data_IF_707369742964
#
_entry.id   IF_707369742964
#
_cell.length_a   1.000
_cell.length_b   1.000
_cell.length_c   1.000
_cell.angle_alpha   90.00
_cell.angle_beta   90.00
_cell.angle_gamma   90.00
#
_symmetry.space_group_name_H-M   'P 1'
#
loop_
_entity.id
_entity.type
_entity.pdbx_description
1 polymer ?
#
# COMPACT_ATOMS: atom_id res chain seq x y z
N UNK A 1 44.27 57.10 6.91
CA UNK A 1 42.97 56.53 7.88
C UNK A 1 41.96 56.08 6.89
N UNK A 2 40.74 55.69 7.23
CA UNK A 2 39.45 55.39 6.40
C UNK A 2 39.48 54.49 5.74
N UNK A 3 38.96 53.01 6.15
CA UNK A 3 38.76 51.72 5.41
C UNK A 3 37.17 52.02 5.52
N UNK A 4 36.27 51.93 4.40
CA UNK A 4 35.06 51.76 4.00
C UNK A 4 34.85 50.71 3.53
N UNK A 5 34.20 50.23 4.34
CA UNK A 5 33.38 48.46 4.25
C UNK A 5 32.13 48.42 3.35
N UNK A 6 32.43 47.96 2.80
CA UNK A 6 31.25 47.51 1.92
C UNK A 6 30.70 46.54 2.18
N UNK A 7 29.35 46.48 3.47
CA UNK A 7 28.85 45.05 3.69
C UNK A 7 27.56 44.17 2.25
N UNK A 8 28.63 43.83 1.80
CA UNK A 8 27.30 42.82 0.91
C UNK A 8 26.19 41.97 1.57
N UNK A 9 25.05 41.92 1.64
CA UNK A 9 23.54 41.19 2.45
C UNK A 9 23.24 40.81 1.10
N UNK A 10 24.03 39.26 1.08
CA UNK A 10 23.62 38.25 -0.17
C UNK A 10 22.23 37.68 0.61
N UNK A 11 20.58 37.65 -0.05
CA UNK A 11 19.65 37.07 0.67
C UNK A 11 19.71 35.47 -0.48
N UNK A 12 19.96 34.28 0.60
CA UNK A 12 20.02 33.22 -0.01
C UNK A 12 18.49 33.03 0.02
N UNK A 13 17.54 33.06 -0.91
CA UNK A 13 16.55 32.90 -1.21
C UNK A 13 16.27 30.71 -1.69
N UNK A 14 15.97 29.93 -0.30
CA UNK A 14 16.25 28.45 -0.64
C UNK A 14 14.53 28.78 -1.26
N UNK A 15 14.05 28.84 -2.84
CA UNK A 15 12.50 27.64 -2.99
C UNK A 15 12.72 26.02 -2.95
N UNK A 16 12.39 25.72 -1.42
CA UNK A 16 11.41 24.54 -1.55
C UNK A 16 10.80 24.24 -2.29
N UNK A 17 10.84 23.95 -3.19
CA UNK A 17 9.52 23.07 -3.86
C UNK A 17 9.29 22.22 -3.21
N UNK A 18 8.50 22.05 -2.50
CA UNK A 18 7.82 20.34 -2.49
C UNK A 18 6.51 20.17 -3.26
N UNK A 19 7.74 19.41 -4.22
CA UNK A 19 6.67 18.69 -5.24
C UNK A 19 5.70 17.20 -4.00
N UNK A 20 4.70 17.67 -4.18
CA UNK A 20 3.80 16.34 -3.85
C UNK A 20 3.52 15.77 -5.16
N UNK A 21 4.12 14.76 -5.31
CA UNK A 21 4.06 13.54 -6.20
C UNK A 21 3.20 12.76 -6.02
N UNK A 22 2.12 13.27 -6.90
CA UNK A 22 0.86 11.89 -6.80
C UNK A 22 1.82 10.61 -7.78
N UNK A 23 1.26 9.99 -7.16
CA UNK A 23 1.43 8.77 -7.99
C UNK A 23 0.81 8.01 -9.14
N UNK A 24 1.86 9.13 -9.91
CA UNK A 24 1.15 9.17 -11.39
C UNK A 24 1.65 7.93 -12.08
N UNK A 25 0.70 7.07 -12.58
CA UNK A 25 0.94 5.81 -13.34
C UNK A 25 1.02 4.54 -12.20
N UNK A 26 0.54 4.41 -11.48
CA UNK A 26 -0.01 3.14 -10.66
C UNK A 26 -1.54 3.51 -10.49
N UNK A 27 -2.60 2.37 -10.48
CA UNK A 27 -3.23 2.17 -10.46
C UNK A 27 -3.79 0.92 -9.76
N UNK A 28 -4.71 1.05 -8.92
CA UNK A 28 -5.19 -0.29 -7.88
C UNK A 28 -6.83 -0.20 -8.62
N UNK A 29 -6.92 -1.93 -8.90
CA UNK A 29 -7.91 -1.91 -9.55
C UNK A 29 -8.75 -3.05 -8.78
N UNK A 30 -10.13 -2.95 -8.51
CA UNK A 30 -10.74 -4.02 -7.96
C UNK A 30 -10.43 -4.39 -6.14
N UNK A 31 -10.00 -3.02 -5.54
CA UNK A 31 -10.01 -3.46 -4.00
C UNK A 31 -11.12 -4.30 -3.37
N UNK A 32 -10.52 -5.13 -2.12
CA UNK A 32 -11.73 -5.73 -1.72
C UNK A 32 -11.04 -6.53 -0.40
N UNK A 33 -11.54 -6.74 0.13
CA UNK A 33 -11.56 -7.34 1.89
C UNK A 33 -12.66 -8.16 2.18
N UNK A 34 -12.16 -9.15 2.89
CA UNK A 34 -12.92 -10.41 3.33
C UNK A 34 -13.55 -9.99 4.31
N UNK A 35 -15.21 -10.48 4.58
CA UNK A 35 -15.76 -9.92 5.45
C UNK A 35 -15.27 -10.97 7.28
N UNK A 36 -15.44 -10.18 8.11
CA UNK A 36 -14.51 -10.71 9.60
C UNK A 36 -15.77 -9.84 10.68
N UNK A 37 -16.71 -11.23 11.14
CA UNK A 37 -17.84 -11.10 11.93
C UNK A 37 -17.14 -11.48 13.45
N UNK A 38 -16.00 -12.25 13.79
CA UNK A 38 -15.88 -12.80 14.82
C UNK A 38 -14.87 -11.99 15.44
N UNK A 39 -14.97 -11.57 16.67
CA UNK A 39 -14.03 -10.55 16.90
C UNK A 39 -12.75 -11.30 17.69
N UNK A 40 -11.42 -10.09 17.45
CA UNK A 40 -10.11 -10.80 17.34
C UNK A 40 -9.88 -11.77 16.37
N UNK A 41 -10.29 -12.28 14.91
CA UNK A 41 -9.53 -12.50 13.78
C UNK A 41 -9.14 -11.87 12.79
N UNK A 42 -7.54 -11.73 12.34
CA UNK A 42 -7.34 -11.33 11.46
C UNK A 42 -7.71 -11.24 10.09
N UNK A 43 -8.01 -9.71 9.45
CA UNK A 43 -8.79 -9.77 8.33
C UNK A 43 -7.83 -9.88 7.15
N UNK A 44 -8.43 -10.25 5.97
CA UNK A 44 -7.20 -10.07 4.84
C UNK A 44 -8.19 -8.96 3.42
N UNK A 45 -6.98 -8.57 2.69
CA UNK A 45 -7.72 -7.17 1.62
C UNK A 45 -6.87 -7.76 0.61
N UNK A 46 -7.11 -7.94 -0.80
CA UNK A 46 -6.33 -8.05 -1.99
C UNK A 46 -6.99 -6.63 -3.17
N UNK A 47 -6.35 -7.03 -4.15
CA UNK A 47 -6.12 -5.91 -5.11
C UNK A 47 -5.32 -5.98 -6.47
N UNK A 48 -5.49 -5.38 -7.51
CA UNK A 48 -4.58 -5.70 -8.40
C UNK A 48 -3.81 -4.17 -8.19
N UNK A 49 -2.17 -4.50 -8.61
CA UNK A 49 -1.48 -3.25 -8.67
C UNK A 49 -1.21 -3.31 -10.05
N UNK A 50 -1.66 -2.14 -11.05
CA UNK A 50 -1.23 -2.32 -12.49
C UNK A 50 -0.13 -1.07 -12.26
N UNK A 51 1.16 -1.22 -12.81
CA UNK A 51 2.44 0.01 -12.79
C UNK A 51 2.15 0.35 -14.92
N UNK A 52 1.76 1.12 -15.39
CA UNK A 52 1.95 1.87 -16.57
C UNK A 52 3.31 2.17 -16.79
N UNK A 53 4.32 2.40 -16.17
CA UNK A 53 5.43 3.42 -15.99
C UNK A 53 6.36 2.65 -16.21
N UNK A 54 7.25 3.49 -16.96
CA UNK A 54 8.97 2.74 -16.70
C UNK A 54 9.65 2.57 -15.84
N UNK A 55 9.40 3.01 -14.91
CA UNK A 55 10.28 2.68 -13.30
C UNK A 55 8.90 1.47 -12.34
N UNK A 56 9.97 0.44 -11.73
CA UNK A 56 9.78 -0.52 -11.18
C UNK A 56 9.63 0.51 -9.72
N UNK A 57 8.53 -0.46 -8.97
CA UNK A 57 8.06 -0.03 -7.46
C UNK A 57 7.71 -0.89 -6.62
N UNK A 58 7.76 -0.82 -5.17
CA UNK A 58 7.12 -1.82 -4.85
C UNK A 58 6.55 -0.98 -3.40
N UNK A 59 5.37 -2.04 -2.83
CA UNK A 59 4.00 -1.92 -2.22
C UNK A 59 5.20 -1.81 -0.63
N UNK A 60 5.01 -1.02 0.02
CA UNK A 60 6.41 -1.28 1.66
C UNK A 60 5.69 -1.41 2.51
N UNK A 61 4.03 -0.74 2.48
CA UNK A 61 3.32 -0.25 3.88
C UNK A 61 1.74 0.02 3.43
N UNK A 62 0.97 -0.56 4.78
CA UNK A 62 -0.26 -0.48 4.52
C UNK A 62 -0.70 0.08 5.86
N UNK A 63 -2.01 0.41 5.80
CA UNK A 63 -2.72 1.07 6.59
C UNK A 63 -4.47 1.40 6.87
N UNK A 64 -4.55 1.18 8.15
CA UNK A 64 -6.36 1.60 7.77
C UNK A 64 -6.75 2.42 9.33
N UNK A 65 -7.38 3.09 9.49
CA UNK A 65 -8.09 3.54 10.63
C UNK A 65 -8.66 2.14 11.37
N UNK A 66 -9.08 0.97 10.60
CA UNK A 66 -9.90 -0.03 11.27
C UNK A 66 -8.56 -1.22 12.09
N UNK A 67 -8.08 -1.09 11.61
CA UNK A 67 -6.64 -2.02 11.92
C UNK A 67 -5.89 -1.48 13.13
N UNK A 68 -5.10 -1.82 13.79
CA UNK A 68 -3.80 -1.65 14.88
C UNK A 68 -2.61 -1.81 13.68
N UNK A 69 -2.61 -3.14 12.80
CA UNK A 69 -1.38 -2.67 12.69
C UNK A 69 -1.93 -4.16 11.19
N UNK A 70 -1.50 -3.74 9.84
CA UNK A 70 -1.29 -4.61 8.81
C UNK A 70 0.27 -5.32 8.36
N UNK A 71 0.25 -6.07 8.27
CA UNK A 71 1.17 -6.94 7.46
C UNK A 71 1.04 -7.25 5.89
N UNK A 72 2.59 -6.98 5.14
CA UNK A 72 2.49 -7.65 3.80
C UNK A 72 2.67 -9.22 3.80
N UNK A 73 1.91 -9.60 3.23
CA UNK A 73 2.31 -11.27 3.13
C UNK A 73 1.96 -12.10 2.24
N UNK A 74 2.90 -13.54 1.76
CA UNK A 74 2.80 -13.92 0.59
C UNK A 74 2.63 -15.09 1.23
N UNK A 75 1.97 -16.22 0.64
CA UNK A 75 1.73 -17.69 0.55
C UNK A 75 3.42 -17.82 -0.63
N UNK A 76 3.97 -19.25 0.05
CA UNK A 76 5.09 -19.91 -0.36
C UNK A 76 5.02 -21.55 -0.24
N UNK A 77 5.08 -21.91 -1.63
CA UNK A 77 5.32 -23.43 -0.98
C UNK A 77 6.67 -23.95 -0.23
N UNK A 78 7.12 -24.39 0.49
CA UNK A 78 8.16 -24.41 1.57
C UNK A 78 7.94 -26.03 1.88
N UNK A 79 8.69 -26.88 1.34
CA UNK A 79 8.95 -28.60 1.55
C UNK A 79 7.00 -28.90 1.57
N UNK A 80 6.76 -28.83 0.50
CA UNK A 80 5.40 -29.82 0.21
C UNK A 80 4.11 -28.66 1.17
N UNK A 81 4.19 -28.01 1.95
CA UNK A 81 3.57 -27.32 3.06
C UNK A 81 3.30 -25.59 2.22
N UNK A 82 2.02 -25.20 2.11
CA UNK A 82 1.74 -23.64 2.12
C UNK A 82 2.19 -23.15 3.39
N UNK A 83 3.14 -22.32 3.46
CA UNK A 83 2.92 -21.29 4.67
C UNK A 83 2.66 -19.82 3.82
N UNK A 84 2.05 -19.00 4.87
CA UNK A 84 1.94 -17.57 4.75
C UNK A 84 3.01 -17.09 5.82
N UNK A 85 4.27 -15.79 5.19
CA UNK A 85 5.06 -15.61 5.39
C UNK A 85 5.01 -14.20 5.02
N UNK A 86 5.31 -13.46 6.01
CA UNK A 86 5.37 -11.88 6.10
C UNK A 86 6.53 -10.98 5.16
N UNK A 87 6.73 -10.44 4.78
CA UNK A 87 7.57 -9.84 3.40
C UNK A 87 7.78 -8.51 4.21
N UNK A 88 8.58 -8.03 3.49
CA UNK A 88 8.98 -6.08 3.96
C UNK A 88 8.25 -5.40 2.68
N UNK A 89 8.09 -5.61 1.70
CA UNK A 89 7.69 -4.93 0.26
C UNK A 89 6.55 -6.66 -0.84
N UNK A 90 5.98 -5.81 -1.50
CA UNK A 90 5.21 -6.52 -3.05
C UNK A 90 5.91 -5.52 -4.06
N UNK A 91 6.79 -6.67 -4.82
CA UNK A 91 7.46 -5.75 -5.72
C UNK A 91 6.12 -5.64 -6.87
N UNK A 92 6.39 -4.74 -7.42
CA UNK A 92 5.26 -3.77 -8.64
C UNK A 92 6.20 -3.51 -9.90
N UNK A 93 6.44 -4.18 -11.01
CA UNK A 93 7.50 -4.05 -12.00
C UNK A 93 7.14 -3.35 -12.84
N UNK A 94 8.03 -2.57 -13.72
CA UNK A 94 7.78 -1.61 -15.11
C UNK A 94 6.59 -2.03 -15.71
N UNK A 95 5.56 -1.41 -16.16
CA UNK A 95 4.82 -2.18 -17.05
C UNK A 95 3.98 -3.32 -16.72
N UNK A 96 4.09 -3.46 -15.46
CA UNK A 96 3.73 -4.96 -14.98
C UNK A 96 2.13 -4.86 -14.12
N UNK A 97 1.50 -6.15 -14.18
CA UNK A 97 0.42 -6.14 -13.61
C UNK A 97 0.77 -7.64 -12.28
N UNK A 98 0.64 -6.49 -10.93
CA UNK A 98 0.92 -7.61 -9.59
C UNK A 98 -0.18 -8.14 -8.79
N UNK A 99 -0.47 -9.05 -8.43
CA UNK A 99 -2.10 -9.43 -8.24
C UNK A 99 -1.65 -9.99 -6.70
N UNK A 100 -2.24 -9.08 -5.85
CA UNK A 100 -2.65 -9.07 -4.27
C UNK A 100 -3.50 -10.26 -3.92
N UNK A 101 -3.91 -11.18 -4.76
CA UNK A 101 -4.84 -12.25 -4.31
C UNK A 101 -4.74 -13.45 -3.64
N UNK A 102 -6.00 -14.03 -3.19
CA UNK A 102 -5.80 -15.24 -2.28
C UNK A 102 -4.70 -16.28 -2.87
N UNK A 103 -3.95 -16.95 -1.76
CA UNK A 103 -3.07 -18.04 -2.34
C UNK A 103 -1.95 -17.12 -2.75
N UNK A 104 -1.51 -15.97 -3.12
CA UNK A 104 -0.62 -15.35 -3.57
C UNK A 104 -0.08 -13.94 -2.56
N UNK A 105 0.04 -12.87 -2.99
CA UNK A 105 0.48 -11.83 -2.40
C UNK A 105 -0.62 -11.31 -1.16
N UNK A 106 -1.29 -10.84 0.25
CA UNK A 106 -2.36 -10.73 0.68
C UNK A 106 -1.92 -9.34 1.77
N UNK A 107 -3.10 -8.15 1.98
CA UNK A 107 -2.34 -7.71 3.09
C UNK A 107 -3.68 -8.67 4.66
N UNK A 108 -2.59 -8.70 5.34
CA UNK A 108 -2.56 -9.40 7.00
C UNK A 108 -3.24 -7.83 8.07
N UNK A 109 -4.54 -7.70 8.13
CA UNK A 109 -5.07 -6.90 8.72
C UNK A 109 -5.17 -7.35 10.34
N UNK A 110 -4.36 -7.12 11.60
CA UNK A 110 -4.41 -7.80 12.52
C UNK A 110 -4.96 -5.94 13.62
N UNK A 111 -5.58 -6.59 15.12
CA UNK A 111 -6.37 -5.68 16.29
C UNK A 111 -7.51 -5.01 15.57
N UNK A 112 -8.31 -6.04 14.55
CA UNK A 112 -9.32 -4.89 14.21
C UNK A 112 -10.32 -4.11 15.40
N UNK A 113 -10.43 -2.63 15.22
CA UNK A 113 -11.22 -2.42 15.77
C UNK A 113 -12.65 -2.13 15.67
N UNK A 114 -13.01 -2.70 14.51
CA UNK A 114 -14.11 -2.93 13.54
C UNK A 114 -14.86 -3.98 13.34
N UNK A 115 -15.55 -4.63 12.83
CA UNK A 115 -16.41 -5.52 12.38
C UNK A 115 -16.26 -5.27 11.16
N UNK A 116 -15.86 -6.00 9.95
CA UNK A 116 -15.84 -5.68 8.50
C UNK A 116 -17.36 -6.55 7.63
N UNK A 117 -18.19 -5.85 7.66
CA UNK A 117 -19.32 -6.59 7.59
C UNK A 117 -19.82 -6.22 5.90
N UNK A 118 -20.33 -7.16 5.20
CA UNK A 118 -20.63 -7.06 3.75
C UNK A 118 -21.24 -6.01 3.60
N UNK A 119 -20.99 -5.47 2.61
CA UNK A 119 -21.18 -4.58 1.73
C UNK A 119 -20.68 -3.21 2.57
N UNK A 120 -20.09 -2.88 3.12
CA UNK A 120 -19.18 -1.93 4.12
C UNK A 120 -17.71 -1.81 3.02
N UNK A 121 -17.65 -0.44 3.46
CA UNK A 121 -15.59 -0.02 2.54
C UNK A 121 -14.74 -0.04 3.82
N UNK A 122 -14.14 -0.36 3.58
CA UNK A 122 -12.57 -0.69 4.01
C UNK A 122 -11.09 0.43 3.78
N UNK A 123 -11.49 1.73 4.29
CA UNK A 123 -10.85 2.54 3.93
C UNK A 123 -8.98 2.11 4.50
N UNK A 124 -7.98 1.99 2.85
CA UNK A 124 -6.80 1.75 3.16
C UNK A 124 -5.56 3.06 2.44
N UNK A 125 -4.42 3.17 3.02
CA UNK A 125 -3.76 4.10 2.74
C UNK A 125 -2.38 3.16 2.34
N UNK A 126 -2.19 2.94 1.41
CA UNK A 126 -0.95 2.11 0.59
C UNK A 126 -0.04 3.14 0.61
N UNK A 127 1.17 2.68 1.08
CA UNK A 127 2.58 3.48 1.13
C UNK A 127 3.46 2.64 -0.20
N UNK A 128 4.24 3.13 -1.27
CA UNK A 128 4.99 2.65 -2.38
C UNK A 128 6.35 3.53 -1.98
N UNK A 129 7.53 2.71 -2.25
CA UNK A 129 8.55 3.29 -2.08
C UNK A 129 9.04 4.69 -3.40
N UNK A 130 8.18 4.37 -4.46
CA UNK A 130 8.84 5.60 -5.18
C UNK A 130 7.56 6.78 -5.45
N UNK A 131 6.34 6.11 -5.82
CA UNK A 131 4.99 6.76 -5.89
C UNK A 131 4.37 7.19 -4.75
N UNK A 132 5.36 6.69 -3.35
CA UNK A 132 4.56 7.83 -2.38
C UNK A 132 2.83 6.63 -1.81
N UNK A 133 2.33 7.70 -1.32
CA UNK A 133 1.24 7.65 -0.39
C UNK A 133 0.01 7.57 -1.12
N UNK A 134 -0.90 6.08 -1.48
CA UNK A 134 -2.21 6.41 -2.19
C UNK A 134 -3.50 5.82 -1.57
N UNK A 135 -4.32 6.64 -1.51
CA UNK A 135 -5.48 6.15 -0.59
C UNK A 135 -6.29 4.97 -1.48
N UNK A 136 -6.92 4.55 -0.72
CA UNK A 136 -8.00 3.61 -1.59
C UNK A 136 -9.65 2.86 -0.71
N UNK A 137 -10.30 2.97 -1.11
CA UNK A 137 -11.69 2.05 -0.65
C UNK A 137 -11.46 0.41 -1.09
N UNK A 138 -11.57 0.02 -0.38
CA UNK A 138 -11.78 -1.79 -0.44
C UNK A 138 -13.16 -1.98 -0.15
N UNK A 139 -14.03 -2.47 -1.05
CA UNK A 139 -15.14 -3.60 -0.50
C UNK A 139 -14.69 -4.56 0.06
N UNK A 140 -15.71 -4.91 0.97
CA UNK A 140 -16.12 -6.00 2.11
C UNK A 140 -17.07 -6.56 1.48
N UNK A 141 -16.56 -7.83 0.48
CA UNK A 141 -17.44 -8.76 -0.40
C UNK A 141 -16.62 -10.63 0.28
N UNK A 142 -18.21 -11.11 0.06
CA UNK A 142 -17.74 -12.61 -0.08
C UNK A 142 -17.20 -13.14 -1.64
N UNK A 143 -16.02 -12.79 -1.93
CA UNK A 143 -15.62 -12.77 -3.27
C UNK A 143 -15.39 -14.74 -2.86
N UNK A 144 -16.27 -15.75 -4.30
CA UNK A 144 -15.73 -17.10 -4.21
C UNK A 144 -14.49 -17.07 -4.94
N UNK A 145 -14.10 -17.95 -4.04
CA UNK A 145 -12.41 -18.21 -5.00
C UNK A 145 -12.67 -18.32 -6.37
N UNK A 146 -11.93 -17.74 -7.68
CA UNK A 146 -11.90 -18.10 -8.68
C UNK A 146 -12.78 -19.37 -8.83
N UNK A 147 -13.82 -19.17 -9.43
CA UNK A 147 -14.03 -20.42 -10.89
C UNK A 147 -13.41 -20.02 -12.04
N UNK A 148 -12.06 -21.24 -11.96
CA UNK A 148 -11.68 -20.98 -13.88
C UNK A 148 -12.65 -20.88 -14.63
#
# INVERSE_FOLDING_TARGET
>A
MNKIAKFFLSVFVVLCFSSSVLAEGLTIIDPWARPVIIEGRPGAAYFIIRNDTAMADKLVKATSPYAGRIELHVHKHENGVMKMMQVSSIPVAAHAITSVSPGGYHLMMFDLNKKLALGDELPLTLTFEQAGVMNISAKILKKALFQK
#
